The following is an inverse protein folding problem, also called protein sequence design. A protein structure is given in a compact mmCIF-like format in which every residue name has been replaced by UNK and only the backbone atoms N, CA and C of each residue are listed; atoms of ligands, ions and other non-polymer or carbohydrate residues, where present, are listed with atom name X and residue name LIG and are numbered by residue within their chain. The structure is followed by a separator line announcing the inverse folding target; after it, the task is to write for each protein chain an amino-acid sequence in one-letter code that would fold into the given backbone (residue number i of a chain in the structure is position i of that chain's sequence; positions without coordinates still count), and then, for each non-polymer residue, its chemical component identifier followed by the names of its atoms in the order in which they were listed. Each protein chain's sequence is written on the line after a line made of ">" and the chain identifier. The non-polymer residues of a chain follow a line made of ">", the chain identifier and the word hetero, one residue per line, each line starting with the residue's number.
data_IF_541903978755
#
_entry.id   IF_541903978755
#
_cell.length_a   1.000
_cell.length_b   1.000
_cell.length_c   1.000
_cell.angle_alpha   90.00
_cell.angle_beta   90.00
_cell.angle_gamma   90.00
#
_symmetry.space_group_name_H-M   'P 1'
#
loop_
_entity.id
_entity.type
_entity.pdbx_description
1 polymer ?
#
# COMPACT_ATOMS: atom_id res chain seq x y z
N UNK A 1 -22.61 9.43 3.02
CA UNK A 1 -21.54 8.10 3.67
C UNK A 1 -21.61 8.47 4.96
N UNK A 2 -21.73 7.03 6.25
CA UNK A 2 -21.59 6.96 7.74
C UNK A 2 -20.19 7.16 8.25
N UNK A 3 -20.35 8.18 9.09
CA UNK A 3 -18.94 8.48 9.86
C UNK A 3 -18.02 7.21 10.08
N UNK A 4 -18.85 6.05 10.10
CA UNK A 4 -17.70 4.80 10.64
C UNK A 4 -16.79 4.86 9.24
N UNK A 5 -17.68 4.74 8.56
CA UNK A 5 -17.33 4.57 6.81
C UNK A 5 -16.23 5.69 6.54
N UNK A 6 -16.38 6.77 6.64
CA UNK A 6 -15.35 7.78 7.08
C UNK A 6 -14.50 7.71 7.56
N UNK A 7 -14.56 7.37 8.69
CA UNK A 7 -13.48 7.15 9.61
C UNK A 7 -12.53 6.10 8.81
N UNK A 8 -13.18 5.03 8.77
CA UNK A 8 -12.27 3.67 8.03
C UNK A 8 -11.77 4.11 7.10
N UNK A 9 -12.40 4.33 5.92
CA UNK A 9 -11.50 5.54 4.66
C UNK A 9 -10.12 6.64 5.28
N UNK A 10 -10.32 7.52 5.80
CA UNK A 10 -9.28 7.99 6.87
C UNK A 10 -8.27 7.20 7.25
N UNK A 11 -8.56 5.89 7.82
CA UNK A 11 -7.74 4.99 8.62
C UNK A 11 -6.60 4.62 7.30
N UNK A 12 -7.80 4.18 6.36
CA UNK A 12 -7.09 3.21 5.68
C UNK A 12 -5.90 4.04 4.50
N UNK A 13 -6.45 5.44 4.20
CA UNK A 13 -5.69 6.28 3.19
C UNK A 13 -4.11 6.36 4.41
N UNK A 14 -4.45 6.77 5.67
CA UNK A 14 -3.47 6.89 6.14
C UNK A 14 -2.46 6.05 6.22
N UNK A 15 -2.90 4.45 6.37
CA UNK A 15 -2.31 3.29 6.70
C UNK A 15 -1.23 3.47 4.89
N UNK A 16 -1.82 3.57 3.91
CA UNK A 16 -0.74 3.73 2.69
C UNK A 16 0.32 4.77 2.61
N UNK A 17 -0.66 6.08 3.61
CA UNK A 17 0.63 7.26 3.51
C UNK A 17 2.31 6.87 4.53
N UNK A 18 1.90 6.38 5.68
CA UNK A 18 2.33 5.81 6.46
C UNK A 18 3.58 4.59 6.19
N UNK A 19 2.73 3.79 6.20
CA UNK A 19 3.62 2.40 5.70
C UNK A 19 4.63 2.68 3.92
N UNK A 20 3.67 3.39 3.34
CA UNK A 20 4.32 4.14 2.10
C UNK A 20 5.98 4.84 2.52
N UNK A 21 5.95 5.54 3.18
CA UNK A 21 6.90 6.44 3.65
C UNK A 21 8.04 5.55 4.66
N UNK A 22 7.52 4.74 4.86
CA UNK A 22 8.50 3.37 6.41
C UNK A 22 9.46 2.53 4.87
N UNK A 23 8.25 2.92 4.02
CA UNK A 23 8.80 1.43 2.97
C UNK A 23 9.34 2.38 1.87
N UNK A 24 9.72 3.45 1.91
CA UNK A 24 9.29 4.10 0.08
C UNK A 24 11.28 3.23 -0.05
N UNK A 25 12.29 3.45 0.13
CA UNK A 25 13.43 3.26 -0.26
C UNK A 25 13.43 1.45 -0.34
N UNK A 26 12.49 1.10 0.43
CA UNK A 26 12.64 -0.58 0.14
C UNK A 26 12.00 -0.54 -1.52
N UNK A 27 10.64 -0.34 -1.13
CA UNK A 27 9.50 -0.17 -2.49
C UNK A 27 9.96 0.36 -4.01
N UNK A 28 10.67 1.52 -3.63
CA UNK A 28 11.10 2.36 -4.64
C UNK A 28 9.89 3.06 -5.27
N UNK A 29 8.72 3.30 -4.49
CA UNK A 29 7.94 4.00 -4.78
C UNK A 29 7.50 4.81 -3.29
N UNK A 30 6.91 6.02 -3.62
CA UNK A 30 7.22 7.59 -2.32
C UNK A 30 5.38 7.84 -2.26
N UNK A 31 5.00 7.73 -1.77
CA UNK A 31 3.05 8.50 -1.42
C UNK A 31 3.51 10.04 -1.68
N UNK A 32 2.54 10.29 -2.40
CA UNK A 32 2.90 12.07 -3.05
C UNK A 32 1.57 12.45 -2.52
N UNK A 33 0.09 11.75 -2.06
CA UNK A 33 -0.64 12.72 -1.99
C UNK A 33 -2.01 11.45 -1.65
N UNK A 34 -2.48 12.13 -0.43
CA UNK A 34 -4.06 11.20 -0.10
C UNK A 34 -5.20 12.11 -0.05
N UNK A 35 -6.30 11.57 -0.83
CA UNK A 35 -7.44 12.51 -1.04
C UNK A 35 -8.79 11.18 -0.57
N UNK A 36 -9.84 12.01 0.58
CA UNK A 36 -11.06 11.16 0.85
C UNK A 36 -11.96 12.09 0.64
N UNK A 37 -12.77 11.63 0.32
CA UNK A 37 -13.89 12.52 -0.01
C UNK A 37 -15.70 12.18 1.01
N UNK A 38 -16.04 12.99 1.76
CA UNK A 38 -17.08 13.07 2.20
C UNK A 38 -18.50 12.33 1.97
N UNK A 39 -18.95 13.21 0.75
CA UNK A 39 -19.82 12.78 -0.68
C UNK A 39 -18.83 12.66 -1.47
N UNK A 40 -19.78 11.35 -2.44
CA UNK A 40 -19.69 10.92 -4.01
C UNK A 40 -20.13 12.05 -4.78
N UNK A 41 -19.19 12.93 -4.81
CA UNK A 41 -19.10 13.90 -5.86
C UNK A 41 -18.22 14.19 -6.91
N UNK A 42 -18.28 13.23 -7.91
CA UNK A 42 -17.67 13.20 -9.32
C UNK A 42 -16.06 13.27 -9.41
N UNK A 43 -15.84 12.00 -9.49
CA UNK A 43 -14.11 11.75 -10.04
C UNK A 43 -13.54 11.67 -8.84
N UNK A 44 -13.41 12.47 -7.48
CA UNK A 44 -12.56 12.05 -6.55
C UNK A 44 -12.80 10.36 -5.85
N UNK A 45 -12.15 9.36 -6.35
CA UNK A 45 -11.61 8.23 -5.81
C UNK A 45 -11.23 8.42 -4.42
N UNK A 46 -11.40 7.76 -3.25
CA UNK A 46 -10.46 7.52 -2.41
C UNK A 46 -9.25 7.04 -2.33
N UNK A 47 -8.24 7.38 -2.34
CA UNK A 47 -7.01 7.12 -2.64
C UNK A 47 -5.51 7.72 -2.50
N UNK A 48 -4.29 7.22 -1.71
CA UNK A 48 -3.04 7.52 -2.05
C UNK A 48 -2.28 7.57 -3.31
N UNK A 49 -2.02 8.12 -3.95
CA UNK A 49 -1.40 8.66 -5.15
C UNK A 49 0.51 8.28 -4.72
N UNK A 50 1.22 7.75 -5.47
CA UNK A 50 2.38 7.17 -5.39
C UNK A 50 3.35 7.74 -6.71
N UNK A 51 4.45 8.06 -5.97
CA UNK A 51 5.48 8.24 -7.39
C UNK A 51 6.19 7.12 -7.13
N UNK A 52 6.88 6.54 -8.76
CA UNK A 52 8.22 5.62 -8.75
C UNK A 52 9.35 6.52 -8.86
N UNK A 53 10.23 5.85 -8.04
CA UNK A 53 11.58 6.35 -8.15
C UNK A 53 12.27 6.05 -9.52
N UNK A 54 12.62 6.95 -10.25
CA UNK A 54 13.48 6.51 -11.49
C UNK A 54 14.71 5.62 -11.32
N UNK A 55 15.27 4.57 -12.31
CA UNK A 55 16.21 3.76 -12.28
C UNK A 55 16.00 2.90 -11.21
N UNK A 56 14.92 2.48 -10.02
CA UNK A 56 14.81 1.75 -8.84
C UNK A 56 15.42 0.28 -9.59
N UNK A 57 15.79 -0.40 -8.19
CA UNK A 57 16.60 -1.84 -8.82
C UNK A 57 15.30 -3.12 -8.22
N UNK A 58 15.10 -3.54 -9.44
CA UNK A 58 13.68 -4.18 -8.77
C UNK A 58 13.95 -5.74 -8.47
N UNK A 59 13.83 -5.55 -6.92
CA UNK A 59 14.80 -7.22 -6.64
C UNK A 59 13.30 -8.23 -5.68
N UNK A 60 13.32 -8.92 -5.29
CA UNK A 60 12.61 -9.72 -4.65
C UNK A 60 11.91 -8.66 -3.33
N UNK A 61 13.20 -8.36 -2.69
CA UNK A 61 12.49 -7.35 -1.15
C UNK A 61 12.24 -5.97 -1.79
N UNK A 62 11.92 -5.90 -3.05
CA UNK A 62 11.05 -4.46 -3.59
C UNK A 62 10.14 -4.87 -3.75
N UNK A 63 9.40 -6.34 -4.55
CA UNK A 63 8.14 -6.47 -4.32
C UNK A 63 7.38 -6.81 -2.95
N UNK A 64 8.72 -7.72 -2.07
CA UNK A 64 7.61 -7.77 -0.78
C UNK A 64 7.06 -6.33 -0.20
N UNK A 65 8.04 -5.57 -0.48
CA UNK A 65 8.12 -4.33 0.23
C UNK A 65 6.92 -3.35 -0.75
N UNK A 66 6.79 -3.19 -1.55
CA UNK A 66 5.44 -3.25 -2.52
C UNK A 66 4.12 -3.95 -2.22
N UNK A 67 4.20 -5.10 -1.73
CA UNK A 67 2.88 -5.88 -1.23
C UNK A 67 2.31 -5.47 0.22
N UNK A 68 3.77 -5.03 0.95
CA UNK A 68 2.91 -4.24 1.82
C UNK A 68 2.63 -3.33 2.18
N UNK A 69 3.12 -2.21 1.43
CA UNK A 69 2.60 -1.06 1.12
C UNK A 69 0.93 -1.03 0.53
N UNK A 70 0.73 -2.18 -0.45
CA UNK A 70 -0.32 -2.34 -1.20
C UNK A 70 -1.43 -2.76 0.38
N UNK A 71 -1.10 -3.57 1.43
CA UNK A 71 -1.78 -4.05 2.46
C UNK A 71 -1.91 -3.04 3.18
N UNK A 72 -1.18 -2.13 3.47
CA UNK A 72 -1.43 -1.03 4.53
C UNK A 72 -2.71 -0.75 4.81
N UNK A 73 -3.62 -0.25 3.92
CA UNK A 73 -5.27 0.20 4.45
C UNK A 73 -5.74 -0.69 5.02
N UNK A 74 -5.57 -1.90 5.00
CA UNK A 74 -6.09 -3.47 5.45
C UNK A 74 -5.20 -3.47 7.13
N UNK A 75 -4.11 -3.29 6.80
CA UNK A 75 -3.14 -3.18 8.40
C UNK A 75 -3.56 -2.18 9.41
N UNK A 76 -3.67 -0.89 8.78
CA UNK A 76 -4.29 0.20 9.63
C UNK A 76 -5.62 -0.02 10.24
N UNK A 77 -6.73 -0.62 9.44
CA UNK A 77 -7.55 -0.82 9.81
C UNK A 77 -8.08 -1.79 10.58
N UNK A 78 -7.13 -2.85 10.63
CA UNK A 78 -6.94 -3.98 11.92
C UNK A 78 -6.51 -3.46 13.32
N UNK A 79 -5.75 -2.86 13.34
CA UNK A 79 -4.91 -2.29 14.09
C UNK A 79 -5.42 -0.88 14.77
N UNK A 80 -6.25 0.25 14.54
CA UNK A 80 -6.90 1.42 14.82
C UNK A 80 -7.97 0.66 15.17
N UNK A 81 -8.98 0.17 14.38
CA UNK A 81 -10.57 -0.21 14.53
C UNK A 81 -10.92 -1.60 15.20
N UNK A 82 -9.74 -2.48 14.65
CA UNK A 82 -9.93 -3.66 15.34
C UNK A 82 -10.83 -4.64 14.38
N UNK A 83 -10.87 -4.06 13.42
CA UNK A 83 -11.15 -5.16 12.06
C UNK A 83 -11.05 -4.27 10.72
N UNK A 84 -11.24 -5.38 9.65
CA UNK A 84 -11.12 -4.64 8.37
C UNK A 84 -12.59 -4.67 7.92
N UNK A 85 -12.71 -3.79 6.95
CA UNK A 85 -14.14 -3.44 6.03
C UNK A 85 -13.90 -4.64 4.99
N UNK A 86 -15.19 -4.21 4.17
CA UNK A 86 -15.11 -4.66 2.81
C UNK A 86 -14.42 -3.53 1.52
N UNK A 87 -14.06 -2.43 2.20
CA UNK A 87 -13.01 -2.17 1.04
C UNK A 87 -12.37 -2.26 0.61
N UNK A 88 -11.54 -3.01 1.21
CA UNK A 88 -9.74 -3.40 0.78
C UNK A 88 -10.16 -4.37 -0.37
N UNK A 89 -11.31 -5.21 -0.91
CA UNK A 89 -11.08 -5.75 -1.97
C UNK A 89 -12.15 -6.22 -2.97
N UNK A 90 -12.52 -7.30 -4.02
CA UNK A 90 -13.48 -7.51 -4.36
C UNK A 90 -13.71 -6.93 -5.94
N UNK A 91 -13.03 -5.54 -6.11
CA UNK A 91 -12.54 -4.81 -7.19
C UNK A 91 -11.32 -5.42 -7.61
N UNK A 92 -11.25 -5.80 -9.39
CA UNK A 92 -9.81 -5.42 -9.92
C UNK A 92 -8.83 -4.92 -9.49
N UNK A 93 -9.06 -3.36 -9.40
CA UNK A 93 -8.22 -2.32 -8.76
C UNK A 93 -7.93 -2.16 -7.37
N UNK A 94 -8.55 -2.70 -6.74
CA UNK A 94 -8.30 -2.78 -4.63
C UNK A 94 -7.16 -3.20 -4.58
N UNK A 95 -6.53 -2.88 -3.30
CA UNK A 95 -5.25 -3.27 -2.94
C UNK A 95 -4.72 -4.93 -2.83
N UNK A 96 -5.61 -5.52 -2.30
CA UNK A 96 -6.04 -7.00 -2.10
C UNK A 96 -5.48 -7.01 -3.54
N UNK A 97 -6.33 -6.95 -4.59
CA UNK A 97 -5.81 -7.18 -5.80
C UNK A 97 -4.89 -7.14 -6.51
N UNK A 98 -4.43 -5.93 -5.80
CA UNK A 98 -2.95 -5.43 -6.58
C UNK A 98 -2.03 -6.51 -6.17
N UNK A 99 -1.81 -6.11 -4.35
CA UNK A 99 -1.23 -7.16 -3.86
C UNK A 99 -1.02 -8.61 -4.34
N UNK A 100 -1.88 -9.17 -4.81
CA UNK A 100 -2.22 -10.64 -5.19
C UNK A 100 -1.46 -10.81 -6.52
N UNK A 101 -1.55 -9.54 -7.72
CA UNK A 101 -1.25 -9.63 -8.67
C UNK A 101 0.23 -9.64 -8.89
N UNK A 102 1.07 -8.31 -7.52
CA UNK A 102 2.34 -8.38 -7.48
C UNK A 102 3.34 -9.85 -7.33
N UNK A 103 2.85 -10.10 -6.33
CA UNK A 103 3.27 -11.61 -5.29
C UNK A 103 3.28 -12.67 -6.52
N UNK A 104 1.69 -12.65 -7.10
CA UNK A 104 1.94 -14.06 -7.90
C UNK A 104 2.80 -13.75 -9.17
N UNK A 105 3.25 -12.16 -9.47
CA UNK A 105 3.92 -12.11 -10.34
C UNK A 105 5.48 -12.12 -10.24
N UNK A 106 5.98 -11.93 -8.77
CA UNK A 106 7.14 -12.32 -8.37
C UNK A 106 7.22 -13.82 -8.18
N UNK A 107 6.07 -15.19 -7.73
CA UNK A 107 6.18 -15.74 -7.54
C UNK A 107 6.09 -16.83 -8.52
N UNK A 108 5.66 -16.43 -9.71
CA UNK A 108 5.31 -17.35 -11.00
C UNK A 108 5.79 -16.86 -12.55
N UNK A 109 6.58 -15.56 -12.14
CA UNK A 109 6.80 -15.08 -13.72
C UNK A 109 8.39 -14.57 -13.78
N UNK A 110 8.54 -14.07 -12.56
CA UNK A 110 9.97 -12.94 -12.62
C UNK A 110 11.39 -13.89 -11.97
N UNK A 111 10.93 -15.03 -11.82
CA UNK A 111 12.02 -15.81 -10.71
C UNK A 111 12.52 -15.39 -9.86
N UNK A 112 11.68 -14.55 -9.43
CA UNK A 112 12.50 -13.95 -7.84
C UNK A 112 11.37 -14.64 -6.32
N UNK A 113 10.53 -15.81 -6.77
CA UNK A 113 10.13 -16.58 -6.23
C UNK A 113 11.23 -17.85 -5.24
N UNK A 114 10.37 -18.36 -4.25
CA UNK A 114 11.30 -19.65 -3.89
C UNK A 114 11.55 -20.88 -4.97
N UNK A 115 10.14 -20.64 -6.34
CA UNK A 115 10.63 -21.70 -7.25
C UNK A 115 11.48 -20.74 -8.79
N UNK A 116 12.42 -22.08 -9.52
CA UNK A 116 12.97 -21.48 -10.77
C UNK A 116 12.00 -21.51 -11.79
N UNK A 117 10.99 -22.03 -12.08
CA UNK A 117 9.82 -22.55 -13.15
C UNK A 117 9.26 -21.50 -12.89
N UNK A 118 9.19 -20.92 -14.19
CA UNK A 118 8.62 -19.29 -14.95
C UNK A 118 7.36 -19.55 -15.94
N UNK A 119 6.23 -18.94 -15.63
CA UNK A 119 5.43 -18.83 -17.03
C UNK A 119 5.81 -17.31 -17.83
N UNK A 120 6.50 -17.81 -18.92
CA UNK A 120 6.36 -17.50 -20.11
C UNK A 120 5.32 -16.80 -20.13
N UNK A 121 5.28 -15.17 -20.66
CA UNK A 121 4.26 -14.34 -20.95
C UNK A 121 2.72 -14.10 -19.68
N UNK A 122 3.30 -13.63 -18.55
CA UNK A 122 2.18 -13.69 -17.60
C UNK A 122 0.87 -12.51 -17.29
N UNK A 123 0.38 -12.93 -18.54
CA UNK A 123 -1.10 -12.25 -18.31
C UNK A 123 -1.56 -12.60 -17.03
N UNK A 124 -2.91 -11.14 -17.09
CA UNK A 124 -3.33 -11.49 -15.88
C UNK A 124 -4.10 -12.44 -15.31
N UNK A 125 -4.76 -13.20 -16.37
CA UNK A 125 -5.55 -14.30 -16.85
C UNK A 125 -4.99 -15.33 -16.89
N UNK A 126 -3.36 -15.43 -17.45
CA UNK A 126 -2.13 -16.61 -17.29
C UNK A 126 -2.70 -16.61 -15.53
N UNK A 127 -2.06 -15.83 -14.41
CA UNK A 127 -1.73 -16.08 -13.61
C UNK A 127 -3.02 -15.97 -12.71
N UNK A 128 -4.20 -16.20 -12.90
CA UNK A 128 -5.13 -16.16 -12.25
C UNK A 128 -5.79 -17.69 -12.57
N UNK A 129 -5.27 -18.16 -13.90
CA UNK A 129 -5.79 -19.65 -14.29
C UNK A 129 -4.64 -20.72 -13.15
N UNK A 130 -3.47 -20.12 -13.20
CA UNK A 130 -2.42 -20.67 -12.36
C UNK A 130 -2.65 -20.96 -11.35
N UNK A 131 -3.28 -19.68 -10.76
CA UNK A 131 -3.86 -19.91 -8.91
C UNK A 131 -5.24 -20.80 -8.54
N UNK A 132 -5.90 -21.02 -9.73
CA UNK A 132 -7.36 -21.83 -9.46
C UNK A 132 -7.05 -23.24 -9.97
N UNK A 133 -5.69 -24.00 -10.52
CA UNK A 133 -5.31 -25.12 -10.54
C UNK A 133 -4.32 -25.82 -9.83
N UNK A 134 -3.72 -24.88 -9.48
CA UNK A 134 -2.28 -25.05 -8.55
C UNK A 134 -1.95 -24.59 -7.20
N UNK A 135 -2.62 -25.48 -6.28
CA UNK A 135 -2.95 -25.53 -4.94
C UNK A 135 -1.22 -24.73 -4.30
N UNK A 136 -0.47 -25.34 -5.02
CA UNK A 136 0.99 -24.94 -4.10
C UNK A 136 1.33 -23.93 -4.28
N UNK A 137 1.09 -23.22 -5.92
CA UNK A 137 1.13 -21.79 -5.95
C UNK A 137 0.17 -20.86 -5.47
N UNK A 138 -0.91 -21.14 -5.06
CA UNK A 138 -2.10 -20.56 -4.31
C UNK A 138 -1.20 -20.53 -2.51
N UNK A 139 -0.93 -21.45 -2.14
CA UNK A 139 -0.20 -21.88 -0.98
C UNK A 139 0.86 -20.82 -0.68
N UNK A 140 1.65 -20.62 -1.54
CA UNK A 140 3.12 -19.77 -2.00
C UNK A 140 2.79 -18.23 -1.92
N UNK A 141 1.67 -18.06 -3.26
CA UNK A 141 1.17 -16.43 -3.08
C UNK A 141 0.05 -15.96 -1.41
N UNK A 142 -0.36 -16.67 -0.99
CA UNK A 142 -0.97 -16.89 0.69
C UNK A 142 -0.08 -16.45 1.96
N UNK A 143 0.68 -17.52 1.56
CA UNK A 143 2.07 -17.02 2.56
C UNK A 143 2.52 -15.65 2.72
N UNK A 144 3.30 -15.44 1.26
CA UNK A 144 4.11 -13.95 1.15
C UNK A 144 2.91 -13.30 1.49
N UNK A 145 1.80 -12.97 1.05
CA UNK A 145 0.40 -11.91 1.47
C UNK A 145 0.54 -11.76 2.97
N UNK A 146 0.71 -13.46 3.41
CA UNK A 146 0.40 -12.79 5.11
C UNK A 146 1.67 -12.22 5.57
N UNK A 147 2.93 -12.35 5.37
CA UNK A 147 4.12 -11.90 5.86
C UNK A 147 4.19 -10.37 5.55
N UNK A 148 3.62 -10.01 4.16
CA UNK A 148 3.83 -9.10 3.92
C UNK A 148 2.52 -7.70 4.81
N UNK A 149 1.21 -8.70 4.95
CA UNK A 149 0.65 -7.62 5.71
C UNK A 149 0.98 -7.89 7.10
N UNK A 150 1.55 -9.01 7.98
CA UNK A 150 2.66 -8.66 9.40
C UNK A 150 3.26 -7.47 9.05
N UNK A 151 4.05 -7.42 8.26
CA UNK A 151 4.95 -6.20 8.26
C UNK A 151 4.56 -5.13 7.95
N UNK A 152 3.44 -5.05 7.09
CA UNK A 152 2.56 -3.67 7.03
C UNK A 152 2.07 -3.06 8.96
N UNK A 153 1.37 -4.43 9.16
CA UNK A 153 0.66 -4.08 10.74
C UNK A 153 1.85 -3.86 11.93
N UNK A 154 2.89 -4.23 11.53
CA UNK A 154 4.26 -3.85 12.52
C UNK A 154 5.12 -2.79 12.84
N UNK A 155 4.47 -2.11 11.30
CA UNK A 155 4.91 -0.65 10.94
C UNK A 155 3.87 0.30 11.90
N UNK A 156 2.71 0.04 11.52
CA UNK A 156 1.31 0.56 12.02
C UNK A 156 1.36 0.61 13.27
N UNK A 157 1.63 -0.48 13.98
CA UNK A 157 1.75 -0.38 15.34
C UNK A 157 3.05 -0.04 16.33
N UNK A 158 4.30 0.35 15.36
CA UNK A 158 5.17 1.26 15.63
C UNK A 158 4.72 2.81 15.45
N UNK A 159 4.17 3.23 14.48
CA UNK A 159 4.20 4.07 13.76
C UNK A 159 2.60 4.63 13.76
N UNK A 160 1.82 3.72 14.86
CA UNK A 160 0.58 4.30 15.51
C UNK A 160 0.31 5.90 15.89
N UNK A 161 0.84 6.81 16.29
CA UNK A 161 0.42 7.99 16.20
C UNK A 161 0.59 8.95 15.60
N UNK A 162 1.25 8.25 14.29
CA UNK A 162 1.69 9.09 12.93
C UNK A 162 0.42 8.80 12.07
N UNK A 163 -0.01 7.06 12.18
CA UNK A 163 -1.38 7.09 11.19
C UNK A 163 -2.80 7.82 12.26
N UNK A 164 -2.93 7.98 13.09
CA UNK A 164 -3.83 8.41 13.74
C UNK A 164 -3.76 10.56 13.28
N UNK A 165 -2.67 10.87 13.24
CA UNK A 165 -2.30 12.15 12.96
C UNK A 165 -2.67 12.23 11.26
N UNK A 166 -2.16 11.38 10.60
CA UNK A 166 -2.83 11.49 9.56
C UNK A 166 -4.15 11.13 8.71
N UNK A 167 -5.13 10.11 9.94
CA UNK A 167 -6.26 10.09 9.10
C UNK A 167 -6.59 11.02 10.16
N UNK A 168 -6.88 11.92 11.27
CA UNK A 168 -7.26 13.20 11.54
C UNK A 168 -7.07 14.20 10.33
N UNK A 169 -5.97 14.07 9.85
CA UNK A 169 -5.71 15.29 8.77
C UNK A 169 -6.74 14.83 7.83
N UNK A 170 -6.98 14.01 7.12
CA UNK A 170 -7.74 13.73 6.50
C UNK A 170 -9.08 13.87 6.30
N UNK A 171 -9.82 13.67 7.66
CA UNK A 171 -11.02 13.88 8.33
C UNK A 171 -10.99 14.83 8.62
N UNK A 172 -10.65 16.34 8.30
CA UNK A 172 -10.72 17.54 8.97
C UNK A 172 -10.11 18.16 7.29
N UNK A 173 -9.69 17.48 6.27
CA UNK A 173 -9.20 18.72 5.37
C UNK A 173 -9.53 17.81 4.09
N UNK A 174 -10.05 16.51 3.92
CA UNK A 174 -10.11 15.97 2.83
C UNK A 174 -8.55 15.83 2.12
N UNK A 175 -7.86 15.95 2.80
CA UNK A 175 -6.52 15.34 2.03
C UNK A 175 -5.08 15.61 2.06
N UNK A 176 -4.59 14.58 2.58
CA UNK A 176 -2.67 15.12 2.55
C UNK A 176 -1.83 14.69 1.22
N UNK A 177 -0.74 15.57 1.68
CA UNK A 177 0.07 15.71 0.42
C UNK A 177 1.86 16.09 1.03
N UNK A 178 2.75 15.63 0.39
CA UNK A 178 3.86 16.08 0.74
C UNK A 178 4.22 17.61 0.35
N UNK A 179 4.87 18.36 1.06
CA UNK A 179 5.20 19.52 1.07
C UNK A 179 6.59 19.51 0.21
N UNK A 180 6.97 20.63 -0.55
CA UNK A 180 8.09 20.82 -0.85
C UNK A 180 8.12 22.61 -0.28
N UNK A 181 9.80 21.98 -0.17
CA UNK A 181 10.62 23.38 0.72
C UNK A 181 10.84 23.91 -0.35
N UNK A 182 11.28 25.40 -0.52
CA UNK A 182 11.29 26.88 -1.31
C UNK A 182 12.81 26.76 -2.01
N UNK A 183 13.53 25.30 -1.63
CA UNK A 183 14.61 25.05 -2.17
C UNK A 183 14.79 23.54 -2.66
N UNK A 184 13.67 23.38 -2.89
CA UNK A 184 13.47 21.93 -4.28
C UNK A 184 13.81 20.62 -3.53
N UNK A 185 13.54 20.14 -2.31
CA UNK A 185 13.68 19.17 -1.81
C UNK A 185 11.99 18.99 -0.90
N UNK A 186 11.39 17.55 -1.58
CA UNK A 186 10.26 17.18 -0.39
C UNK A 186 10.59 17.04 0.56
N UNK A 187 9.69 17.11 1.25
CA UNK A 187 9.69 17.19 3.11
C UNK A 187 7.90 17.04 3.79
N UNK A 188 8.40 15.53 4.52
CA UNK A 188 6.91 14.94 5.19
C UNK A 188 6.49 15.86 6.65
N UNK A 189 5.69 17.49 6.35
CA UNK A 189 5.27 17.99 7.27
C UNK A 189 4.69 16.92 8.24
N UNK A 190 5.03 16.15 8.93
CA UNK A 190 3.59 15.43 10.64
C UNK A 190 4.82 16.62 11.71
N UNK A 191 3.66 16.70 12.55
CA UNK A 191 3.83 17.68 13.45
C UNK A 191 5.11 16.58 14.80
N UNK A 192 5.26 15.61 14.54
CA UNK A 192 6.17 14.60 15.18
C UNK A 192 7.81 14.35 14.48
N UNK A 193 7.73 14.68 13.10
CA UNK A 193 9.17 14.14 12.49
C UNK A 193 10.15 15.46 11.79
N UNK A 194 11.39 15.68 11.92
CA UNK A 194 11.94 16.41 11.89
C UNK A 194 12.29 15.99 9.52
N UNK A 195 12.57 17.05 9.17
CA UNK A 195 13.00 16.71 7.63
C UNK A 195 13.85 15.50 7.62
N UNK A 196 12.76 14.44 7.26
CA UNK A 196 13.56 13.69 6.09
C UNK A 196 13.15 14.41 4.77
N UNK A 197 14.32 14.57 3.92
CA UNK A 197 14.31 15.22 2.57
C UNK A 197 14.35 13.81 1.77
N UNK A 198 13.62 13.94 0.69
CA UNK A 198 14.06 13.15 -0.76
C UNK A 198 15.05 14.29 -1.46
N UNK A 199 16.39 13.75 -1.79
CA UNK A 199 16.75 14.09 -2.74
C UNK A 199 16.20 13.60 -4.15
N UNK A 200 15.99 14.45 -5.39
CA UNK A 200 16.05 13.30 -6.43
C UNK A 200 17.08 12.83 -7.36
#
# INVERSE_FOLDING_TARGET
>A
MSDELFRRICVHEAGHVIVGIALAKASGTVPMRASVAREVRSGAANRTEFSQMEGFDRTRHSYLALAATMLAGMAAEEVILGNCGDTCGGAPESDLSQAVGLVAKLELALGLGDALLTIASPSPGAIAQRLEFDSKARAQVEKVLRDALARARNIVVERRPEVEAVAACLANTGTWAVRHSSNGDAYVSTPYYSTMTYSR
#
